data_IF_568956757720
#
_entry.id   IF_568956757720
#
_cell.length_a   1.000
_cell.length_b   1.000
_cell.length_c   1.000
_cell.angle_alpha   90.00
_cell.angle_beta   90.00
_cell.angle_gamma   90.00
#
_symmetry.space_group_name_H-M   'P 1'
#
loop_
_entity.id
_entity.type
_entity.pdbx_description
1 polymer ?
#
# COMPACT_ATOMS: atom_id res chain seq x y z
N UNK A 1 0.01 -16.18 -0.04
CA UNK A 1 0.43 -14.99 -2.09
C UNK A 1 1.96 -15.38 -2.03
N UNK A 2 2.50 -14.03 -1.29
CA UNK A 2 4.12 -13.90 -1.24
C UNK A 2 5.23 -14.25 -1.44
N UNK A 3 4.84 -15.50 -0.83
CA UNK A 3 5.54 -16.85 -0.99
C UNK A 3 5.32 -17.17 -1.91
N UNK A 4 3.91 -18.09 -2.45
CA UNK A 4 3.76 -18.62 -3.86
C UNK A 4 3.85 -17.93 -5.28
N UNK A 5 4.02 -16.49 -4.61
CA UNK A 5 3.96 -15.67 -6.06
C UNK A 5 5.53 -15.92 -6.80
N UNK A 6 6.50 -16.42 -6.01
CA UNK A 6 7.95 -16.85 -6.69
C UNK A 6 8.68 -15.55 -6.81
N UNK A 7 8.62 -14.04 -6.74
CA UNK A 7 8.51 -12.97 -7.07
C UNK A 7 9.76 -12.10 -6.18
N UNK A 8 9.87 -13.12 -4.89
CA UNK A 8 10.59 -11.97 -3.43
C UNK A 8 11.66 -12.97 -3.13
N UNK A 9 12.94 -12.90 -3.33
CA UNK A 9 14.04 -13.11 -2.41
C UNK A 9 14.15 -13.13 -1.04
N UNK A 10 13.21 -12.20 -0.16
CA UNK A 10 12.97 -12.22 0.75
C UNK A 10 11.65 -11.79 1.14
N UNK A 11 11.37 -12.29 2.64
CA UNK A 11 9.42 -12.08 3.02
C UNK A 11 10.15 -12.05 4.24
N UNK A 12 10.42 -10.53 5.04
CA UNK A 12 9.87 -9.89 6.45
C UNK A 12 8.75 -9.47 7.09
N UNK A 13 8.02 -10.01 8.09
CA UNK A 13 7.21 -9.81 9.23
C UNK A 13 7.65 -8.74 10.08
N UNK A 14 7.44 -7.40 9.86
CA UNK A 14 7.56 -6.25 10.88
C UNK A 14 6.48 -6.41 11.93
N UNK A 15 7.16 -6.76 12.90
CA UNK A 15 5.89 -6.86 14.13
C UNK A 15 6.07 -6.63 15.64
N UNK A 16 5.63 -6.31 16.57
CA UNK A 16 6.19 -5.54 18.10
C UNK A 16 5.58 -7.18 18.61
N UNK A 17 4.79 -7.73 18.43
CA UNK A 17 3.81 -8.97 18.68
C UNK A 17 4.42 -10.10 18.84
N UNK A 18 4.71 -11.19 19.49
CA UNK A 18 5.77 -12.30 19.89
C UNK A 18 4.63 -13.11 19.28
N UNK A 19 3.60 -13.33 19.29
CA UNK A 19 2.62 -14.83 18.65
C UNK A 19 2.87 -13.78 17.78
N UNK A 20 2.66 -13.40 17.09
CA UNK A 20 2.70 -12.80 15.27
C UNK A 20 4.07 -12.97 14.49
N UNK A 21 4.93 -12.59 15.39
CA UNK A 21 6.34 -13.25 15.28
C UNK A 21 6.76 -14.39 15.01
N UNK A 22 6.38 -15.44 15.91
CA UNK A 22 6.18 -17.22 16.05
C UNK A 22 5.89 -17.72 14.62
N UNK A 23 4.17 -17.05 14.89
CA UNK A 23 3.24 -17.88 13.63
C UNK A 23 4.41 -17.46 12.58
N UNK A 24 4.42 -16.17 12.41
CA UNK A 24 5.33 -15.40 10.97
C UNK A 24 6.73 -16.49 10.40
N UNK A 25 7.30 -16.48 11.56
CA UNK A 25 8.91 -17.82 11.38
C UNK A 25 8.28 -19.24 11.22
N UNK A 26 6.81 -19.68 11.61
CA UNK A 26 6.73 -21.28 10.98
C UNK A 26 6.06 -21.13 9.92
N UNK A 27 5.51 -20.05 9.20
CA UNK A 27 5.26 -20.24 7.84
C UNK A 27 6.10 -20.18 6.86
N UNK A 28 7.43 -19.96 7.45
CA UNK A 28 8.65 -19.39 6.61
C UNK A 28 8.99 -18.15 6.25
N UNK A 29 8.35 -17.58 6.63
CA UNK A 29 8.84 -15.30 6.66
C UNK A 29 9.70 -15.33 7.99
N UNK A 30 10.47 -14.46 7.33
CA UNK A 30 11.78 -13.61 7.82
C UNK A 30 11.13 -12.70 9.40
N UNK A 31 11.95 -12.85 10.57
CA UNK A 31 11.38 -12.08 11.46
C UNK A 31 12.29 -11.41 12.14
N UNK A 32 13.32 -10.46 11.15
CA UNK A 32 14.66 -10.30 11.92
C UNK A 32 15.21 -9.41 13.20
N UNK A 33 13.74 -8.83 13.43
CA UNK A 33 13.98 -7.60 13.89
C UNK A 33 12.44 -7.20 15.01
N UNK A 34 12.19 -7.38 16.00
CA UNK A 34 11.24 -6.66 16.74
C UNK A 34 10.74 -5.20 16.46
N UNK A 35 9.76 -5.19 15.87
CA UNK A 35 9.40 -3.68 15.67
C UNK A 35 9.49 -2.50 17.00
N UNK A 36 9.82 -1.45 16.81
CA UNK A 36 9.91 -0.40 17.68
C UNK A 36 8.76 -0.24 18.06
N UNK A 37 8.54 0.29 19.59
CA UNK A 37 6.92 0.67 19.94
C UNK A 37 6.50 1.70 19.29
N UNK A 38 7.17 2.60 19.10
CA UNK A 38 6.67 4.01 18.41
C UNK A 38 6.64 4.32 16.79
N UNK A 39 6.87 2.86 16.37
CA UNK A 39 6.32 2.64 14.67
C UNK A 39 5.75 1.66 14.95
N UNK A 40 4.66 1.39 16.44
CA UNK A 40 3.53 0.15 16.21
C UNK A 40 2.59 0.68 16.82
N UNK A 41 2.43 2.15 16.87
CA UNK A 41 0.90 2.58 17.62
C UNK A 41 0.08 2.92 16.32
N UNK A 42 -0.97 4.09 16.89
CA UNK A 42 -2.00 4.21 15.98
C UNK A 42 -1.81 5.72 15.04
N UNK A 43 -0.75 6.08 15.29
CA UNK A 43 -0.15 7.28 13.70
C UNK A 43 1.32 6.64 13.41
N UNK A 44 1.55 5.80 13.50
CA UNK A 44 2.76 5.68 12.46
C UNK A 44 2.42 5.45 11.20
N UNK A 45 2.88 5.84 10.24
CA UNK A 45 2.65 6.13 8.75
C UNK A 45 3.43 4.96 8.36
N UNK A 46 2.68 4.11 7.48
CA UNK A 46 2.65 2.65 6.42
C UNK A 46 4.90 3.31 6.02
N UNK A 47 4.74 4.62 5.57
CA UNK A 47 6.08 4.81 4.85
C UNK A 47 7.31 4.46 5.92
N UNK A 48 6.69 4.67 7.28
CA UNK A 48 7.93 4.90 8.51
C UNK A 48 8.39 3.24 9.00
N UNK A 49 7.33 2.47 8.73
CA UNK A 49 7.07 0.86 9.30
C UNK A 49 8.26 0.48 8.23
N UNK A 50 7.73 0.66 6.68
CA UNK A 50 8.73 0.29 5.84
C UNK A 50 9.77 0.76 5.80
N UNK A 51 10.28 2.19 5.86
CA UNK A 51 11.28 2.80 5.52
C UNK A 51 12.65 1.97 6.74
N UNK A 52 12.06 1.66 8.26
CA UNK A 52 12.77 0.85 9.44
C UNK A 52 13.31 -0.32 8.37
N UNK A 53 12.11 -1.16 8.07
CA UNK A 53 12.59 -2.41 7.20
C UNK A 53 13.55 -2.66 6.29
N UNK A 54 13.31 -1.26 5.24
CA UNK A 54 14.08 -0.84 4.33
C UNK A 54 15.99 -0.69 4.89
N UNK A 55 15.93 -0.02 5.88
CA UNK A 55 17.00 0.83 6.74
C UNK A 55 17.84 -0.37 7.10
N UNK A 56 16.82 -1.41 7.76
CA UNK A 56 17.84 -2.65 8.19
C UNK A 56 18.45 -3.77 7.11
N UNK A 57 17.56 -3.62 6.52
CA UNK A 57 18.10 -4.32 4.95
C UNK A 57 19.48 -3.49 4.71
N UNK A 58 19.29 -2.83 4.54
CA UNK A 58 20.71 -1.95 3.89
C UNK A 58 21.85 -2.15 4.74
N UNK A 59 21.62 -2.06 6.30
CA UNK A 59 22.71 -2.53 7.48
C UNK A 59 23.05 -4.21 7.08
N UNK A 60 22.47 -4.40 6.71
CA UNK A 60 22.72 -6.31 6.31
C UNK A 60 23.33 -6.52 4.73
N UNK A 61 23.34 -5.33 4.31
CA UNK A 61 24.17 -5.63 2.82
C UNK A 61 23.31 -5.55 1.98
N UNK A 62 22.09 -5.83 1.84
CA UNK A 62 21.17 -6.11 0.92
C UNK A 62 20.71 -4.91 0.04
N UNK A 63 20.66 -5.09 -1.48
CA UNK A 63 20.24 -4.38 -2.32
C UNK A 63 19.06 -5.24 -2.99
N UNK A 64 18.21 -4.56 -2.98
CA UNK A 64 16.46 -4.40 -2.92
C UNK A 64 16.31 -4.12 -4.17
N UNK A 65 16.18 -4.54 -5.38
CA UNK A 65 15.66 -3.34 -6.24
C UNK A 65 14.35 -2.62 -6.38
N UNK A 66 13.24 -3.38 -5.21
CA UNK A 66 11.95 -3.22 -5.04
C UNK A 66 11.97 -3.66 -3.70
N UNK A 67 10.94 -3.08 -2.59
CA UNK A 67 10.06 -3.37 -1.59
C UNK A 67 8.85 -3.12 -1.76
N UNK A 68 8.23 -4.47 -1.26
CA UNK A 68 6.62 -4.73 -1.59
C UNK A 68 5.87 -4.30 -0.12
N UNK A 69 5.46 -3.90 0.47
CA UNK A 69 4.47 -3.62 1.58
C UNK A 69 3.23 -4.19 1.35
N UNK A 70 2.71 -5.54 1.83
CA UNK A 70 1.68 -6.27 1.80
C UNK A 70 0.95 -6.26 3.24
N UNK A 71 -0.27 -5.92 3.16
CA UNK A 71 -0.73 -5.79 4.82
C UNK A 71 -1.47 -7.03 4.92
N UNK A 72 -1.51 -7.48 6.12
CA UNK A 72 -2.16 -9.04 6.48
C UNK A 72 -3.46 -8.77 6.27
N UNK A 73 -4.34 -7.72 6.91
CA UNK A 73 -5.66 -7.79 5.98
C UNK A 73 -6.12 -8.06 4.67
N UNK A 74 -5.09 -7.75 3.94
CA UNK A 74 -5.01 -7.84 1.83
C UNK A 74 -6.13 -9.63 1.65
N UNK A 75 -6.90 -10.09 2.52
CA UNK A 75 -6.98 -11.07 1.98
C UNK A 75 -7.14 -11.68 0.71
N UNK A 76 -7.90 -10.77 0.23
CA UNK A 76 -8.11 -10.72 -1.37
C UNK A 76 -7.14 -10.35 -2.58
N UNK A 77 -5.75 -10.04 -2.45
CA UNK A 77 -4.46 -10.20 -2.86
C UNK A 77 -4.44 -11.71 -3.55
N UNK A 78 -3.93 -11.75 -4.89
CA UNK A 78 -3.51 -12.80 -6.00
C UNK A 78 -2.17 -12.05 -6.18
N UNK A 79 -1.61 -13.54 -6.49
CA UNK A 79 -0.15 -14.19 -7.59
C UNK A 79 0.43 -13.35 -8.73
N UNK A 80 -1.45 -12.58 -9.37
CA UNK A 80 -1.60 -11.93 -10.39
C UNK A 80 -1.03 -10.36 -10.18
N UNK A 81 -2.14 -9.66 -8.82
CA UNK A 81 -1.98 -8.67 -8.39
C UNK A 81 -0.28 -8.31 -7.70
N UNK A 82 0.27 -9.18 -7.32
CA UNK A 82 1.53 -8.65 -7.26
C UNK A 82 2.22 -8.58 -8.08
N UNK A 83 2.40 -9.51 -8.77
CA UNK A 83 3.40 -9.78 -10.04
C UNK A 83 3.07 -8.43 -11.04
N UNK A 84 1.79 -8.28 -11.42
CA UNK A 84 1.61 -6.96 -12.16
C UNK A 84 1.88 -5.68 -11.62
N UNK A 85 1.74 -5.46 -10.19
CA UNK A 85 2.10 -4.56 -9.83
C UNK A 85 4.31 -4.25 -9.72
N UNK A 86 4.61 -4.95 -9.56
CA UNK A 86 6.56 -5.34 -9.51
C UNK A 86 6.32 -4.77 -11.36
N UNK A 87 6.05 -5.60 -12.27
CA UNK A 87 5.62 -5.08 -13.64
C UNK A 87 5.53 -3.81 -14.00
N UNK A 88 4.64 -3.04 -13.44
CA UNK A 88 4.36 -1.87 -13.49
C UNK A 88 5.67 -0.94 -12.71
N UNK A 89 5.98 -1.03 -11.70
CA UNK A 89 6.47 -0.21 -10.90
C UNK A 89 8.55 -0.24 -11.66
N UNK A 90 8.84 -1.88 -12.50
CA UNK A 90 10.02 -1.51 -12.71
C UNK A 90 9.60 -0.96 -14.65
N UNK A 91 8.70 -0.94 -15.36
CA UNK A 91 8.45 -0.46 -16.86
C UNK A 91 8.81 0.91 -16.89
N UNK A 92 8.27 1.66 -15.53
CA UNK A 92 8.48 3.09 -15.80
C UNK A 92 9.25 4.01 -15.02
N UNK A 93 9.48 5.25 -14.80
CA UNK A 93 10.19 5.79 -13.77
C UNK A 93 9.38 6.52 -12.76
N UNK A 94 8.82 5.73 -11.91
CA UNK A 94 7.94 5.21 -10.79
C UNK A 94 8.40 5.36 -8.82
N UNK A 95 8.08 6.00 -8.43
CA UNK A 95 8.54 6.09 -6.91
C UNK A 95 7.99 4.50 -6.40
N UNK A 96 6.36 4.31 -6.95
CA UNK A 96 5.76 3.53 -6.05
C UNK A 96 5.06 2.98 -7.77
N UNK A 97 3.97 1.89 -7.44
CA UNK A 97 3.15 1.08 -7.93
C UNK A 97 2.26 0.51 -6.81
N UNK A 98 0.79 0.51 -6.79
CA UNK A 98 0.53 0.52 -5.85
C UNK A 98 -1.55 -0.46 -6.34
N UNK A 99 -2.21 -1.09 -5.55
CA UNK A 99 -3.64 -1.89 -6.15
C UNK A 99 -4.37 -0.17 -5.74
N UNK A 100 -5.56 -0.16 -7.22
CA UNK A 100 -6.45 0.90 -7.41
C UNK A 100 -7.56 0.07 -7.72
N UNK A 101 -8.68 0.20 -7.21
CA UNK A 101 -10.43 0.19 -7.70
C UNK A 101 -11.11 0.93 -8.13
N UNK A 102 -11.85 0.85 -8.68
CA UNK A 102 -12.77 2.16 -9.06
C UNK A 102 -13.89 1.91 -7.91
N UNK A 103 -14.87 2.69 -7.86
CA UNK A 103 -16.09 3.79 -6.74
C UNK A 103 -16.72 2.54 -7.73
N UNK A 104 -18.01 2.03 -6.83
CA UNK A 104 -19.03 2.07 -7.64
C UNK A 104 -20.27 2.74 -8.18
N UNK A 105 -19.64 3.89 -8.12
CA UNK A 105 -20.34 5.39 -8.55
C UNK A 105 -19.74 6.24 -8.54
N UNK A 106 -20.11 7.27 -9.51
CA UNK A 106 -18.83 8.66 -9.81
C UNK A 106 -18.88 9.64 -8.44
N UNK A 107 -17.48 9.48 -7.82
CA UNK A 107 -17.43 10.31 -7.08
C UNK A 107 -18.07 11.70 -7.15
N UNK A 108 -17.98 12.51 -8.38
CA UNK A 108 -18.39 13.43 -9.11
C UNK A 108 -19.77 14.02 -9.03
N UNK A 109 -20.59 12.92 -8.56
CA UNK A 109 -21.68 12.72 -7.91
C UNK A 109 -21.89 13.07 -6.45
N UNK A 110 -20.60 12.98 -5.81
CA UNK A 110 -20.77 13.07 -4.43
C UNK A 110 -21.66 14.20 -3.38
N UNK A 111 -22.09 14.26 -2.24
CA UNK A 111 -22.56 15.57 -2.35
C UNK A 111 -21.99 15.32 -0.50
N UNK A 112 -21.88 17.05 0.20
CA UNK A 112 -21.78 17.57 1.41
C UNK A 112 -22.81 17.41 2.17
N UNK A 113 -23.11 17.29 3.49
CA UNK A 113 -24.37 17.22 4.21
C UNK A 113 -24.16 18.57 4.76
N UNK A 114 -25.38 19.19 5.01
CA UNK A 114 -25.46 20.11 5.93
C UNK A 114 -26.12 19.71 7.49
N UNK A 115 -25.38 20.36 8.44
CA UNK A 115 -26.00 20.03 9.84
C UNK A 115 -27.42 20.13 10.04
N UNK A 116 -27.97 21.23 9.40
CA UNK A 116 -29.71 21.62 9.60
C UNK A 116 -30.33 20.16 8.52
N UNK A 117 -30.25 19.75 7.81
CA UNK A 117 -30.20 18.75 6.52
C UNK A 117 -29.83 19.06 5.69
N UNK A 118 -30.45 18.61 4.27
CA UNK A 118 -30.05 19.43 2.91
C UNK A 118 -28.72 18.70 2.70
N UNK A 119 -28.24 18.71 1.60
CA UNK A 119 -27.08 18.96 0.68
C UNK A 119 -26.81 19.44 -0.71
N UNK A 120 -25.26 19.55 -0.59
CA UNK A 120 -24.64 20.28 -1.59
C UNK A 120 -23.65 19.60 -2.49
N UNK A 121 -23.27 19.93 -3.89
CA UNK A 121 -22.81 18.74 -4.87
C UNK A 121 -21.44 19.09 -4.20
N UNK A 122 -20.60 18.02 -3.67
CA UNK A 122 -19.11 18.57 -3.99
C UNK A 122 -18.50 19.56 -5.41
N UNK A 123 -19.22 18.65 -6.76
CA UNK A 123 -18.75 19.21 -7.94
C UNK A 123 -19.66 19.04 -8.52
N UNK A 124 -19.98 20.77 -8.20
CA UNK A 124 -21.33 21.10 -8.66
C UNK A 124 -21.22 21.91 -10.75
N UNK A 125 -19.72 21.60 -10.96
CA UNK A 125 -19.81 21.72 -12.34
C UNK A 125 -19.96 20.90 -13.24
N UNK A 126 -20.17 19.26 -12.35
CA UNK A 126 -20.35 18.35 -13.41
C UNK A 126 -21.60 18.04 -13.20
N UNK A 127 -22.68 18.71 -12.81
CA UNK A 127 -24.55 18.99 -13.06
C UNK A 127 -25.24 18.32 -14.22
N UNK A 128 -24.91 19.10 -14.86
CA UNK A 128 -25.14 18.80 -16.28
C UNK A 128 -23.95 17.32 -17.45
N UNK A 129 -24.09 17.23 -16.69
CA UNK A 129 -22.89 15.75 -17.68
C UNK A 129 -23.87 14.68 -17.05
N UNK A 130 -23.75 13.53 -17.78
CA UNK A 130 -24.81 12.15 -17.82
C UNK A 130 -22.94 11.74 -16.73
N UNK A 131 -23.45 9.91 -15.98
CA UNK A 131 -23.05 9.55 -14.95
C UNK A 131 -21.53 8.84 -16.15
N UNK A 132 -21.94 8.25 -17.11
CA UNK A 132 -20.99 7.79 -17.72
C UNK A 132 -19.82 8.43 -18.76
N UNK A 133 -20.25 9.70 -18.76
CA UNK A 133 -19.50 10.83 -19.22
C UNK A 133 -18.65 11.70 -18.96
N UNK A 134 -18.49 10.83 -16.96
CA UNK A 134 -17.63 11.47 -16.00
C UNK A 134 -15.90 10.84 -15.89
N UNK A 135 -15.09 11.88 -15.27
CA UNK A 135 -13.47 10.93 -15.45
C UNK A 135 -13.99 9.50 -14.59
N UNK A 136 -13.11 8.66 -15.29
CA UNK A 136 -12.86 7.86 -13.88
C UNK A 136 -12.59 7.78 -12.76
N UNK A 137 -13.02 7.83 -11.67
CA UNK A 137 -12.06 7.97 -10.61
C UNK A 137 -11.75 6.27 -9.69
N UNK A 138 -10.73 6.65 -9.64
CA UNK A 138 -10.12 5.24 -8.88
C UNK A 138 -9.90 5.47 -7.12
N UNK A 139 -9.74 4.51 -6.29
CA UNK A 139 -9.48 4.80 -4.73
C UNK A 139 -8.29 3.55 -4.58
N UNK A 140 -7.67 3.62 -3.58
CA UNK A 140 -6.86 2.89 -3.43
C UNK A 140 -7.46 1.41 -2.78
N UNK A 141 -7.30 0.46 -2.99
CA UNK A 141 -7.33 -0.86 -2.50
C UNK A 141 -6.97 -1.22 -1.68
N UNK A 142 -5.46 -0.58 -1.26
CA UNK A 142 -5.27 -1.08 0.13
C UNK A 142 -5.10 -2.57 0.24
N UNK A 143 -4.58 -3.25 -0.83
CA UNK A 143 -3.88 -4.77 -1.26
C UNK A 143 -2.34 -4.88 -0.98
N UNK A 144 -1.32 -3.55 -1.80
CA UNK A 144 -0.01 -3.48 -1.31
C UNK A 144 0.44 -2.58 -2.32
N UNK A 145 1.53 -2.12 -1.61
CA UNK A 145 2.58 -0.95 -2.34
C UNK A 145 3.94 -1.09 -2.87
N UNK A 146 4.38 -1.38 -3.93
CA UNK A 146 5.44 -1.58 -4.83
C UNK A 146 6.22 -0.28 -4.21
N UNK A 147 7.25 -0.27 -4.17
CA UNK A 147 8.56 1.37 -3.81
C UNK A 147 9.51 0.17 -4.21
N UNK A 148 10.50 1.67 -4.69
CA UNK A 148 11.89 1.78 -5.08
C UNK A 148 12.39 1.75 -3.51
N UNK A 149 13.63 1.59 -2.70
CA UNK A 149 14.23 1.66 -1.68
C UNK A 149 14.54 2.93 -1.11
N UNK A 150 14.96 4.20 -2.01
CA UNK A 150 14.81 5.19 -1.89
C UNK A 150 13.50 6.25 -2.30
N UNK A 151 12.70 6.09 -2.63
CA UNK A 151 11.58 6.42 -2.50
C UNK A 151 11.18 5.68 -0.98
N UNK A 152 11.29 4.76 -0.22
CA UNK A 152 10.73 4.59 1.19
C UNK A 152 11.38 5.30 2.29
N UNK A 153 13.10 5.30 2.29
CA UNK A 153 14.09 5.80 2.78
C UNK A 153 13.88 7.60 2.95
N UNK A 154 13.58 7.93 1.62
CA UNK A 154 13.21 9.00 1.83
C UNK A 154 11.83 9.62 2.33
N UNK A 155 11.14 8.94 2.60
CA UNK A 155 9.60 9.13 2.91
C UNK A 155 8.98 9.81 2.28
N UNK A 156 9.20 9.52 0.23
CA UNK A 156 8.58 9.78 -0.47
C UNK A 156 7.00 9.59 -0.43
N UNK A 157 5.64 10.83 -0.82
CA UNK A 157 4.43 10.56 -0.47
C UNK A 157 4.23 9.08 -1.84
N UNK A 158 3.02 8.72 -1.76
CA UNK A 158 3.12 7.50 -2.35
C UNK A 158 2.02 7.26 -3.30
N UNK A 159 1.39 8.99 -3.51
CA UNK A 159 0.31 9.59 -4.35
C UNK A 159 1.10 11.02 -4.84
N UNK A 160 2.53 11.37 -4.73
CA UNK A 160 2.95 12.40 -5.43
C UNK A 160 3.62 12.20 -6.79
#
# INVERSE_FOLDING_TARGET
VAKQSGIFDHIIVSTDDKEIAEVSKSYGAEVPFMRPAELADDYAGTTEVISHSVSWMFEQEWKPEAVCCIYATSVFLTVEDLKKGFDVLTRGDWSYAFSVTDFEYPIFRSFKEYPGGGVEMFFPEHFEKRSQDLPKALHDAAQFYWGKPDAWLNHLKVFD
#
